data_IF_810427599719
#
_entry.id   IF_810427599719
#
_cell.length_a   1.000
_cell.length_b   1.000
_cell.length_c   1.000
_cell.angle_alpha   90.00
_cell.angle_beta   90.00
_cell.angle_gamma   90.00
#
_symmetry.space_group_name_H-M   'P 1'
#
loop_
_entity.id
_entity.type
_entity.pdbx_description
1 polymer ?
#
# COMPACT_ATOMS: atom_id res chain seq x y z
N UNK A 1 5.75 -5.46 -13.36
CA UNK A 1 7.13 -4.45 -12.48
C UNK A 1 7.03 -3.67 -12.28
N UNK A 2 6.57 -2.61 -12.45
CA UNK A 2 6.55 -1.08 -12.71
C UNK A 2 5.07 -0.74 -12.02
N UNK A 3 4.18 -1.25 -11.78
CA UNK A 3 3.02 -0.66 -11.05
C UNK A 3 3.09 -1.23 -9.31
N UNK A 4 3.77 -2.61 -9.37
CA UNK A 4 4.31 -2.52 -7.92
C UNK A 4 5.50 -1.40 -7.37
N UNK A 5 6.19 -1.17 -8.37
CA UNK A 5 7.31 0.04 -7.46
C UNK A 5 6.81 1.10 -7.73
N UNK A 6 5.74 1.37 -7.73
CA UNK A 6 5.37 2.90 -8.23
C UNK A 6 4.12 3.14 -6.75
N UNK A 7 3.82 1.61 -6.44
CA UNK A 7 2.79 1.25 -5.06
C UNK A 7 4.07 1.59 -3.74
N UNK A 8 5.12 0.28 -4.13
CA UNK A 8 5.93 0.81 -2.84
C UNK A 8 6.64 2.22 -2.91
N UNK A 9 6.76 2.85 -3.67
CA UNK A 9 7.16 4.58 -3.75
C UNK A 9 6.49 5.05 -3.31
N UNK A 10 5.26 5.28 -3.43
CA UNK A 10 4.00 6.10 -2.65
C UNK A 10 3.62 5.59 -1.22
N UNK A 11 4.01 3.84 -0.63
CA UNK A 11 3.72 3.93 0.34
C UNK A 11 4.79 4.16 1.09
N UNK A 12 6.16 4.15 0.37
CA UNK A 12 7.27 5.02 1.71
C UNK A 12 7.14 6.10 1.62
N UNK A 13 6.65 6.91 0.57
CA UNK A 13 6.32 8.55 1.23
C UNK A 13 5.50 8.69 2.03
N UNK A 14 4.18 7.72 1.64
CA UNK A 14 3.17 8.56 3.12
C UNK A 14 3.48 7.87 4.36
N UNK A 15 4.55 6.98 4.27
CA UNK A 15 4.74 6.30 5.84
C UNK A 15 6.02 7.56 6.28
N UNK A 16 7.01 7.67 5.54
CA UNK A 16 8.06 9.33 5.75
C UNK A 16 6.75 10.15 6.34
N UNK A 17 5.81 10.82 5.62
CA UNK A 17 5.20 12.05 6.10
C UNK A 17 3.83 11.56 7.69
N UNK A 18 4.31 10.47 8.17
CA UNK A 18 3.48 10.10 9.64
C UNK A 18 4.24 11.34 10.31
N UNK A 19 3.07 11.73 10.77
CA UNK A 19 4.13 13.15 12.27
C UNK A 19 3.83 12.05 13.73
N UNK A 20 4.60 12.80 14.00
CA UNK A 20 5.11 12.33 15.23
C UNK A 20 4.88 12.19 16.37
N UNK A 21 3.67 12.75 16.69
CA UNK A 21 2.03 13.11 17.29
C UNK A 21 1.55 11.64 17.00
N UNK A 22 1.29 10.97 15.58
CA UNK A 22 -0.14 9.99 15.28
C UNK A 22 0.76 8.30 16.31
N UNK A 23 0.06 8.37 17.17
CA UNK A 23 0.65 7.09 17.78
C UNK A 23 -0.18 5.78 17.38
N UNK A 24 0.47 4.99 17.17
CA UNK A 24 -0.12 3.59 16.22
C UNK A 24 0.08 3.73 14.98
N UNK A 25 -1.29 2.96 13.77
CA UNK A 25 -0.97 2.63 12.92
C UNK A 25 -1.68 3.75 11.85
N UNK A 26 -0.91 4.24 10.90
CA UNK A 26 -1.37 5.61 10.24
C UNK A 26 -1.63 5.37 9.06
N UNK A 27 -1.79 4.12 8.38
CA UNK A 27 -3.10 3.33 7.98
C UNK A 27 -3.22 2.68 8.24
N UNK A 28 -4.95 2.89 8.14
CA UNK A 28 -5.94 1.69 8.62
C UNK A 28 -6.63 1.38 7.06
N UNK A 29 -6.65 1.46 6.31
CA UNK A 29 -7.34 0.39 5.10
C UNK A 29 -6.82 1.15 3.41
N UNK A 30 -6.49 0.42 3.16
CA UNK A 30 -6.18 0.55 1.22
C UNK A 30 -6.72 -0.09 0.32
N UNK A 31 -7.04 0.89 -0.50
CA UNK A 31 -8.35 0.39 -1.65
C UNK A 31 -7.30 0.37 -3.12
N UNK A 32 -7.39 -0.25 -3.95
CA UNK A 32 -6.85 0.25 -5.69
C UNK A 32 -8.56 0.19 -6.35
N UNK A 33 -8.35 1.31 -7.01
CA UNK A 33 -9.54 0.93 -8.21
C UNK A 33 -9.06 1.67 -9.47
N UNK A 34 -9.72 1.13 -10.55
CA UNK A 34 -9.32 1.58 -11.95
C UNK A 34 -10.60 3.02 -12.08
N UNK A 35 -10.12 4.06 -13.15
CA UNK A 35 -10.88 5.30 -12.96
C UNK A 35 -12.62 4.87 -12.86
N UNK A 36 -13.07 4.32 -13.25
CA UNK A 36 -14.62 3.51 -13.65
C UNK A 36 -14.84 2.29 -13.26
N UNK A 37 -13.96 1.90 -12.34
CA UNK A 37 -14.14 0.34 -12.08
C UNK A 37 -14.37 0.08 -10.33
N UNK A 38 -14.93 -0.84 -9.78
CA UNK A 38 -15.30 -1.28 -8.36
C UNK A 38 -13.36 -1.53 -7.98
N UNK A 39 -13.57 -1.38 -6.25
CA UNK A 39 -12.16 -1.06 -5.62
C UNK A 39 -11.87 -2.67 -5.15
N UNK A 40 -10.66 -2.69 -4.90
CA UNK A 40 -9.82 -4.00 -4.08
C UNK A 40 -9.38 -3.81 -3.30
N UNK A 41 -9.94 -4.02 -1.87
CA UNK A 41 -9.38 -3.68 -0.67
C UNK A 41 -7.74 -4.66 -0.76
N UNK A 42 -6.55 -3.67 -0.33
CA UNK A 42 -5.35 -4.01 -0.29
C UNK A 42 -5.05 -4.72 1.17
N UNK A 43 -4.32 -5.63 1.47
CA UNK A 43 -3.48 -5.89 3.06
C UNK A 43 -2.19 -4.82 3.33
N UNK A 44 -2.81 -4.46 4.00
CA UNK A 44 -1.81 -2.99 4.49
C UNK A 44 -0.72 -3.70 5.40
N UNK A 45 -0.57 -5.38 5.98
CA UNK A 45 0.44 -5.78 6.59
C UNK A 45 1.28 -6.08 5.57
N UNK A 46 1.44 -6.35 4.12
CA UNK A 46 2.39 -7.08 3.30
C UNK A 46 2.90 -5.42 3.20
N UNK A 47 4.01 -5.06 3.64
CA UNK A 47 4.62 -3.79 3.49
C UNK A 47 5.92 -4.15 2.87
N UNK A 48 6.09 -5.40 2.50
CA UNK A 48 7.58 -6.24 1.52
C UNK A 48 7.13 -7.34 0.87
N UNK A 49 7.59 -8.08 -0.15
CA UNK A 49 7.30 -9.20 -0.90
C UNK A 49 5.96 -8.85 -1.81
N UNK A 50 5.89 -7.78 -2.34
CA UNK A 50 4.33 -7.49 -3.47
C UNK A 50 4.72 -8.89 -4.95
N UNK A 51 5.24 -9.58 -5.06
CA UNK A 51 5.75 -10.93 -6.31
C UNK A 51 5.79 -12.54 -5.50
N UNK A 52 6.07 -12.69 -3.94
CA UNK A 52 5.92 -13.79 -3.79
C UNK A 52 5.02 -14.27 -3.49
N UNK A 53 3.90 -13.46 -3.12
CA UNK A 53 2.30 -14.42 -2.43
C UNK A 53 1.32 -14.54 -4.10
N UNK A 54 1.75 -14.59 -5.28
CA UNK A 54 1.32 -14.43 -6.55
C UNK A 54 1.84 -15.68 -7.26
N UNK A 55 2.92 -16.20 -6.77
CA UNK A 55 3.34 -17.92 -7.29
C UNK A 55 2.95 -18.93 -7.12
N UNK A 56 2.15 -19.21 -5.97
CA UNK A 56 1.95 -20.30 -5.24
C UNK A 56 0.00 -20.61 -5.70
#
# INVERSE_FOLDING_TARGET
>A
QQLVENYSAALDEVLRLKPSSSKGRYITKAFVSTTMGPSIQLDQNVTRNFLESAEA
#
